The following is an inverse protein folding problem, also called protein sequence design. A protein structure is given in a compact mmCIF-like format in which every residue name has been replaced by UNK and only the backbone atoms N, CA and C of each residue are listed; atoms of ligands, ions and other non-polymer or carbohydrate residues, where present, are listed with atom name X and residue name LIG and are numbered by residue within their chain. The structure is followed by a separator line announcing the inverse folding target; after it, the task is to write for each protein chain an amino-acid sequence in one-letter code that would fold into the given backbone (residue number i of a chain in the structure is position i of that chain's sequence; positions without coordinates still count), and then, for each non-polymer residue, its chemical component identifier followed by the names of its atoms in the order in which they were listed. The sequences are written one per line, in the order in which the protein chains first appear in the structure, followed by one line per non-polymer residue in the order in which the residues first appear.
data_IF_753131120432
#
_entry.id   IF_753131120432
#
_cell.length_a   1.000
_cell.length_b   1.000
_cell.length_c   1.000
_cell.angle_alpha   90.00
_cell.angle_beta   90.00
_cell.angle_gamma   90.00
#
_symmetry.space_group_name_H-M   'P 1'
#
loop_
_entity.id
_entity.type
_entity.pdbx_description
1 polymer ?
#
# COMPACT_ATOMS: atom_id res chain seq x y z
N UNK A 1 3.04 3.69 -13.23
CA UNK A 1 2.58 4.16 -11.90
C UNK A 1 1.44 5.06 -11.67
N UNK A 2 0.90 4.85 -10.94
CA UNK A 2 -0.23 5.45 -10.35
C UNK A 2 0.36 7.27 -10.59
N UNK A 3 0.82 7.56 -9.29
CA UNK A 3 1.37 8.53 -9.21
C UNK A 3 2.06 9.60 -9.93
N UNK A 4 2.78 8.54 -11.02
CA UNK A 4 3.32 9.85 -11.68
C UNK A 4 2.27 9.96 -12.99
N UNK A 5 1.20 9.36 -13.59
CA UNK A 5 0.43 9.54 -13.94
C UNK A 5 -0.20 10.80 -13.39
N UNK A 6 -0.66 10.78 -11.80
CA UNK A 6 -1.25 11.54 -11.56
C UNK A 6 -1.24 12.73 -10.85
N UNK A 7 0.37 12.99 -10.84
CA UNK A 7 1.01 14.36 -11.33
C UNK A 7 1.09 15.05 -12.43
N UNK A 8 1.09 14.55 -13.65
CA UNK A 8 1.54 14.52 -15.02
C UNK A 8 0.36 14.59 -15.71
N UNK A 9 -0.70 14.66 -15.14
CA UNK A 9 -2.16 14.83 -16.41
C UNK A 9 -3.15 15.55 -15.29
N UNK A 10 -4.00 16.54 -16.30
CA UNK A 10 -4.85 17.68 -15.53
C UNK A 10 -5.95 17.10 -14.38
N UNK A 11 -5.44 16.22 -13.53
CA UNK A 11 -5.96 15.66 -11.85
C UNK A 11 -5.91 16.85 -11.42
N UNK A 12 -6.94 16.59 -10.60
CA UNK A 12 -7.13 17.66 -8.87
C UNK A 12 -5.47 17.29 -8.07
N UNK A 13 -5.11 15.87 -7.92
CA UNK A 13 -3.71 15.79 -7.69
C UNK A 13 -2.79 16.16 -7.98
N UNK A 14 -2.80 16.71 -9.21
CA UNK A 14 -1.94 17.04 -9.95
C UNK A 14 -1.59 18.95 -9.43
N UNK A 15 -3.06 19.41 -9.13
CA UNK A 15 -3.00 20.54 -8.41
C UNK A 15 -2.56 20.79 -6.79
N UNK A 16 -3.56 20.15 -6.65
CA UNK A 16 -3.46 20.09 -4.32
C UNK A 16 -1.85 19.66 -4.52
N UNK A 17 -1.61 18.66 -5.21
CA UNK A 17 -0.14 17.74 -4.53
C UNK A 17 -0.69 17.08 -3.58
N UNK A 18 -1.85 16.68 -3.29
CA UNK A 18 -2.47 15.65 -2.42
C UNK A 18 -3.14 14.67 -3.13
N UNK A 19 -2.91 13.25 -2.21
CA UNK A 19 -3.30 11.83 -2.75
C UNK A 19 -4.37 11.39 -1.55
N UNK A 20 -5.77 11.41 -1.79
CA UNK A 20 -6.95 10.94 -0.23
C UNK A 20 -7.24 9.09 -0.80
N UNK A 21 -7.05 8.80 0.26
CA UNK A 21 -7.16 6.85 0.24
C UNK A 21 -8.26 6.79 1.48
N UNK A 22 -9.48 7.08 0.93
CA UNK A 22 -10.64 6.83 1.48
C UNK A 22 -11.30 5.63 2.07
N UNK A 23 -10.37 4.96 1.24
CA UNK A 23 -11.29 3.11 1.43
C UNK A 23 -10.19 2.03 1.69
N UNK A 24 -8.87 2.93 2.13
CA UNK A 24 -7.57 2.26 2.50
C UNK A 24 -7.61 2.41 4.24
N UNK A 25 -6.74 1.02 4.60
CA UNK A 25 -6.60 0.85 5.92
C UNK A 25 -5.14 1.78 6.29
N UNK A 26 -5.14 2.61 6.86
CA UNK A 26 -4.13 3.68 7.29
C UNK A 26 -2.69 2.69 7.16
N UNK A 27 -2.55 1.55 8.08
CA UNK A 27 -1.61 0.73 7.77
C UNK A 27 -1.47 0.01 6.60
N UNK A 28 -2.30 -0.48 5.77
CA UNK A 28 -1.94 -0.83 4.36
C UNK A 28 -1.40 -0.08 3.58
N UNK A 29 -1.39 1.67 3.85
CA UNK A 29 -0.89 2.65 3.36
C UNK A 29 0.70 2.80 3.65
N UNK A 30 0.73 2.82 4.83
CA UNK A 30 2.03 2.87 5.53
C UNK A 30 3.14 1.81 5.04
N UNK A 31 2.58 0.25 4.97
CA UNK A 31 3.35 -0.84 4.02
C UNK A 31 3.67 -0.25 2.95
N UNK A 32 2.60 -0.07 2.05
CA UNK A 32 2.68 0.67 0.65
C UNK A 32 3.39 1.51 0.65
N UNK A 33 3.69 2.66 1.29
CA UNK A 33 4.94 3.79 1.48
C UNK A 33 6.28 3.08 1.85
N UNK A 34 6.00 2.36 3.06
CA UNK A 34 7.71 1.82 3.61
C UNK A 34 8.27 0.97 2.33
N UNK A 35 7.64 0.44 1.42
CA UNK A 35 7.90 -0.26 0.38
C UNK A 35 8.53 0.39 -0.72
N UNK A 36 7.90 1.96 -0.94
CA UNK A 36 7.78 2.28 -2.30
C UNK A 36 9.42 3.20 -2.13
N UNK A 37 9.81 3.61 -0.89
CA UNK A 37 10.99 3.76 -0.30
C UNK A 37 12.43 2.72 -0.35
N UNK A 38 11.94 1.25 0.06
CA UNK A 38 12.77 0.52 0.58
C UNK A 38 12.67 -0.82 -0.02
N UNK A 39 11.56 -1.19 -0.67
CA UNK A 39 11.36 -2.37 -1.59
C UNK A 39 11.01 -3.67 -1.03
N UNK A 40 10.55 -3.13 0.68
CA UNK A 40 10.44 -4.32 1.24
C UNK A 40 9.17 -3.31 2.38
N UNK A 41 8.52 -3.86 3.32
CA UNK A 41 7.32 -3.09 4.19
C UNK A 41 7.35 -4.30 5.69
N UNK A 42 7.33 -3.76 6.74
CA UNK A 42 7.32 -4.70 7.78
C UNK A 42 5.88 -5.27 8.17
N UNK A 43 5.59 -6.04 8.70
CA UNK A 43 4.64 -6.78 9.41
C UNK A 43 3.48 -6.22 10.61
N UNK A 44 4.20 -5.48 11.59
CA UNK A 44 4.14 -4.98 11.93
C UNK A 44 3.38 -3.73 12.38
N UNK A 45 2.85 -3.56 13.00
CA UNK A 45 2.06 -2.01 13.07
C UNK A 45 3.49 -1.03 13.24
N UNK A 46 2.99 0.24 12.29
CA UNK A 46 3.39 1.47 12.47
C UNK A 46 3.48 2.04 13.90
N UNK A 47 4.71 2.58 14.23
CA UNK A 47 4.77 2.95 15.56
C UNK A 47 4.53 4.82 15.49
N UNK A 48 4.48 5.03 13.83
CA UNK A 48 3.69 6.14 13.86
C UNK A 48 2.34 6.76 13.83
N UNK A 49 1.45 5.52 13.73
CA UNK A 49 -0.09 5.16 13.79
C UNK A 49 -0.94 4.83 15.00
N UNK A 50 -1.46 6.09 15.38
CA UNK A 50 -2.40 5.91 16.76
C UNK A 50 -3.35 5.08 16.39
N UNK A 51 -3.55 4.11 15.44
CA UNK A 51 -4.98 3.35 15.28
C UNK A 51 -4.86 1.80 14.96
N UNK A 52 -5.92 1.11 15.72
CA UNK A 52 -5.57 -0.56 15.17
C UNK A 52 -5.01 -1.37 14.13
N UNK A 53 -4.35 -2.21 14.03
CA UNK A 53 -3.82 -2.39 12.80
C UNK A 53 -4.82 -3.48 12.19
N UNK A 54 -4.55 -3.83 11.08
CA UNK A 54 -5.36 -4.91 10.38
C UNK A 54 -5.11 -6.43 11.00
N UNK A 55 -6.32 -7.12 10.96
CA UNK A 55 -5.84 -8.79 11.30
C UNK A 55 -4.99 -9.41 10.29
N UNK A 56 -4.15 -9.81 10.68
CA UNK A 56 -2.83 -10.73 10.44
C UNK A 56 -3.10 -11.19 8.66
N UNK A 57 -3.67 -12.10 8.32
CA UNK A 57 -3.96 -12.50 7.10
C UNK A 57 -4.83 -11.40 6.31
N UNK A 58 -5.36 -10.31 6.79
CA UNK A 58 -6.01 -9.59 6.41
C UNK A 58 -4.88 -7.96 5.34
N UNK A 59 -3.30 -8.41 6.10
CA UNK A 59 -2.57 -6.83 6.01
C UNK A 59 -1.81 -7.17 4.65
N UNK A 60 -1.65 -8.23 4.49
CA UNK A 60 -0.79 -8.66 3.06
C UNK A 60 -2.17 -8.38 1.62
N UNK A 61 -3.23 -8.72 1.89
CA UNK A 61 -4.74 -8.59 1.12
C UNK A 61 -5.03 -7.06 0.52
N UNK A 62 -4.84 -6.64 1.88
CA UNK A 62 -5.27 -5.05 1.61
C UNK A 62 -3.89 -4.01 1.18
N UNK A 63 -2.28 -4.55 1.37
CA UNK A 63 -1.66 -4.04 0.44
C UNK A 63 -2.01 -4.79 -0.48
N UNK A 64 -2.54 -5.96 -1.45
CA UNK A 64 -1.97 -6.23 -2.53
C UNK A 64 -3.14 -5.13 -3.33
N UNK A 65 -4.78 -5.20 -2.50
CA UNK A 65 -5.28 -4.29 -3.24
C UNK A 65 -4.91 -2.56 -3.83
N UNK A 66 -4.29 -2.24 -2.71
CA UNK A 66 -3.78 -1.16 -2.80
C UNK A 66 -2.87 -0.94 -3.72
N UNK A 67 -1.91 -1.86 -3.69
CA UNK A 67 -0.92 -2.28 -4.38
C UNK A 67 -1.73 -2.03 -6.29
N UNK A 68 -2.57 -3.03 -6.63
CA UNK A 68 -3.14 -2.74 -7.77
C UNK A 68 -3.62 -1.63 -8.07
N UNK A 69 -4.55 -0.72 -6.90
CA UNK A 69 -4.97 0.77 -7.24
C UNK A 69 -4.25 1.22 -7.83
N UNK A 70 -2.71 1.71 -7.53
CA UNK A 70 -1.71 2.66 -7.54
C UNK A 70 -1.02 2.25 -8.62
N UNK A 71 -1.22 0.71 -9.56
CA UNK A 71 -0.56 0.57 -10.64
C UNK A 71 1.04 0.16 -9.88
N UNK A 72 1.20 -0.40 -9.28
CA UNK A 72 2.48 -0.83 -8.57
C UNK A 72 2.57 -2.38 -8.45
N UNK A 73 2.79 -3.11 -9.33
CA UNK A 73 3.29 -4.30 -9.88
C UNK A 73 4.18 -5.35 -8.71
N UNK A 74 5.33 -4.53 -8.39
CA UNK A 74 6.42 -5.11 -7.68
C UNK A 74 5.71 -5.33 -6.36
N UNK A 75 4.86 -4.23 -6.16
CA UNK A 75 4.08 -3.84 -4.53
C UNK A 75 3.15 -5.22 -4.44
N UNK A 76 2.60 -5.37 -5.40
CA UNK A 76 1.46 -6.44 -5.83
C UNK A 76 1.84 -7.86 -5.01
N UNK A 77 2.82 -8.13 -6.56
CA UNK A 77 3.94 -9.10 -6.16
C UNK A 77 4.00 -9.43 -5.14
N UNK A 78 5.26 -8.91 -4.17
CA UNK A 78 5.48 -8.97 -2.73
C UNK A 78 4.43 -9.04 -1.71
N UNK A 79 3.26 -8.42 -1.81
CA UNK A 79 2.39 -8.68 -1.07
C UNK A 79 1.62 -9.82 -1.28
N UNK A 80 1.55 -10.59 -2.65
CA UNK A 80 0.84 -11.87 -2.63
C UNK A 80 1.88 -12.81 -2.41
N UNK A 81 2.99 -13.00 -2.42
CA UNK A 81 3.93 -13.64 -2.05
C UNK A 81 4.13 -14.18 -0.71
N UNK A 82 4.05 -12.78 -0.18
CA UNK A 82 4.09 -12.87 1.95
C UNK A 82 2.87 -13.55 2.01
N UNK A 83 1.28 -13.09 1.87
CA UNK A 83 0.17 -13.69 1.78
C UNK A 83 0.89 -14.83 1.75
N UNK A 84 1.03 -15.66 -0.07
CA UNK A 84 1.19 -17.45 0.36
C UNK A 84 1.85 -17.57 1.35
N UNK A 85 3.00 -17.18 1.76
CA UNK A 85 4.23 -17.97 2.78
C UNK A 85 3.32 -17.75 3.98
N UNK A 86 2.37 -16.70 4.32
CA UNK A 86 1.73 -17.50 5.69
C UNK A 86 0.71 -18.52 5.78
N UNK A 87 0.16 -19.02 4.65
CA UNK A 87 -0.46 -19.82 4.01
C UNK A 87 0.16 -21.25 4.05
N UNK A 88 1.08 -21.27 4.08
CA UNK A 88 2.27 -22.15 3.24
C UNK A 88 1.96 -22.82 2.24
N UNK A 89 1.09 -22.09 1.11
CA UNK A 89 0.95 -22.38 -0.03
C UNK A 89 2.56 -22.12 -0.72
#
# INVERSE_FOLDING_TARGET
MYFERALNCDMKEALTKELHFNECSPHAIWRAIEFIYTGSYQEEASPCLEVEDDPDLKKHLRVYVLADFILNEDLKSHALDQFCRELQL
#
